data_IF_233943250235
#
_entry.id   IF_233943250235
#
_cell.length_a   1.000
_cell.length_b   1.000
_cell.length_c   1.000
_cell.angle_alpha   90.00
_cell.angle_beta   90.00
_cell.angle_gamma   90.00
#
_symmetry.space_group_name_H-M   'P 1'
#
loop_
_entity.id
_entity.type
_entity.pdbx_description
1 polymer ?
#
# COMPACT_ATOMS: atom_id res chain seq x y z
N UNK A 1 9.58 -10.66 22.35
CA UNK A 1 8.70 -10.11 21.42
C UNK A 1 8.51 -8.71 21.56
N UNK A 2 8.82 -7.85 20.56
CA UNK A 2 9.10 -6.43 20.92
C UNK A 2 7.65 -5.55 21.43
N UNK A 3 7.21 -5.52 23.00
CA UNK A 3 6.52 -4.99 22.96
C UNK A 3 6.16 -3.72 22.38
N UNK A 4 7.01 -2.47 21.92
CA UNK A 4 6.71 -1.33 20.69
C UNK A 4 5.91 -1.60 19.61
N UNK A 5 6.32 -3.04 18.71
CA UNK A 5 6.17 -3.17 17.60
C UNK A 5 4.62 -3.29 17.61
N UNK A 6 4.02 -3.86 18.91
CA UNK A 6 2.81 -3.93 18.96
C UNK A 6 1.80 -2.55 19.30
N UNK A 7 2.71 -1.77 20.85
CA UNK A 7 1.86 -0.29 20.30
C UNK A 7 1.80 0.60 19.76
N UNK A 8 3.12 0.34 18.34
CA UNK A 8 3.09 1.31 17.34
C UNK A 8 1.77 0.42 16.15
N UNK A 9 1.37 -0.37 16.64
CA UNK A 9 0.03 -0.92 15.66
C UNK A 9 -1.25 -0.57 16.18
N UNK A 10 -1.50 -0.67 17.71
CA UNK A 10 -2.00 0.11 18.45
C UNK A 10 -2.24 0.99 17.92
N UNK A 11 -1.82 1.97 17.94
CA UNK A 11 -1.47 3.42 17.24
C UNK A 11 -2.49 3.70 16.48
N UNK A 12 -1.47 3.06 15.22
CA UNK A 12 -1.58 3.03 13.91
C UNK A 12 -3.24 2.94 13.58
N UNK A 13 -4.13 1.95 14.29
CA UNK A 13 -5.19 1.41 14.33
C UNK A 13 -6.26 2.60 15.24
N UNK A 14 -5.69 3.18 16.24
CA UNK A 14 -6.25 3.94 16.71
C UNK A 14 -6.36 5.38 15.93
N UNK A 15 -5.59 5.61 15.05
CA UNK A 15 -5.30 6.72 14.30
C UNK A 15 -6.45 6.55 12.56
N UNK A 16 -6.35 5.24 12.32
CA UNK A 16 -6.95 4.57 11.52
C UNK A 16 -8.59 5.20 11.89
N UNK A 17 -9.45 4.83 12.81
CA UNK A 17 -10.59 4.90 13.26
C UNK A 17 -10.53 6.89 14.03
N UNK A 18 -9.44 7.11 14.15
CA UNK A 18 -10.14 9.04 15.14
C UNK A 18 -10.15 8.54 16.34
N UNK A 19 -10.04 7.19 17.08
CA UNK A 19 -10.39 7.17 18.16
C UNK A 19 -9.03 6.16 18.87
N UNK A 20 -8.98 6.31 20.28
CA UNK A 20 -8.08 5.57 20.97
C UNK A 20 -9.14 4.41 21.44
N UNK A 21 -8.37 3.08 20.51
CA UNK A 21 -9.02 1.80 20.86
C UNK A 21 -8.85 1.19 21.99
N UNK A 22 -7.69 1.34 22.98
CA UNK A 22 -8.01 1.19 24.37
C UNK A 22 -8.59 1.41 25.17
N UNK A 23 -9.42 2.59 24.61
CA UNK A 23 -10.54 2.81 25.57
C UNK A 23 -11.47 2.07 26.07
N UNK A 24 -12.01 2.69 27.02
CA UNK A 24 -13.40 1.08 27.51
C UNK A 24 -14.79 1.55 26.96
N UNK A 25 -14.49 2.38 26.06
CA UNK A 25 -16.19 2.23 24.86
C UNK A 25 -16.20 0.68 23.65
N UNK A 26 -17.74 1.10 23.62
CA UNK A 26 -18.03 0.09 22.82
C UNK A 26 -18.71 0.12 21.41
N UNK A 27 -18.80 1.36 20.94
CA UNK A 27 -19.29 1.75 19.82
C UNK A 27 -18.72 1.18 18.68
N UNK A 28 -19.59 0.41 17.90
CA UNK A 28 -19.14 -0.63 16.94
C UNK A 28 -18.05 -0.04 16.01
N UNK A 29 -18.55 1.15 15.18
CA UNK A 29 -17.82 1.05 13.73
C UNK A 29 -16.61 1.89 14.05
N UNK A 30 -16.47 2.87 15.50
CA UNK A 30 -14.86 3.15 15.79
C UNK A 30 -14.30 2.00 16.69
N UNK A 31 -14.40 1.69 17.71
CA UNK A 31 -14.15 1.33 19.01
C UNK A 31 -13.82 -0.68 18.66
N UNK A 32 -14.71 -1.06 18.57
CA UNK A 32 -15.00 -2.27 18.08
C UNK A 32 -13.92 -2.67 16.90
N UNK A 33 -14.50 -2.11 15.60
CA UNK A 33 -14.00 -2.41 14.25
C UNK A 33 -12.62 -2.29 14.79
N UNK A 34 -11.80 -1.02 14.90
CA UNK A 34 -10.73 -0.63 15.33
C UNK A 34 -9.87 -1.94 15.67
N UNK A 35 -10.72 -2.12 17.07
CA UNK A 35 -9.61 -3.26 17.86
C UNK A 35 -9.75 -4.83 16.95
N UNK A 36 -10.89 -5.01 16.30
CA UNK A 36 -11.12 -6.18 15.82
C UNK A 36 -10.14 -6.45 14.62
N UNK A 37 -9.84 -4.91 13.93
CA UNK A 37 -8.54 -4.52 13.00
C UNK A 37 -7.17 -5.03 13.49
N UNK A 38 -6.95 -4.53 14.14
CA UNK A 38 -5.54 -4.71 15.38
C UNK A 38 -5.81 -6.31 15.34
N UNK A 39 -6.39 -6.80 15.84
CA UNK A 39 -6.00 -8.13 16.67
C UNK A 39 -5.58 -8.81 15.31
N UNK A 40 -7.11 -8.78 14.06
CA UNK A 40 -6.37 -9.59 13.09
C UNK A 40 -5.01 -9.26 12.46
N UNK A 41 -4.63 -7.94 12.00
CA UNK A 41 -3.25 -7.77 11.63
C UNK A 41 -2.71 -8.55 12.62
N UNK A 42 -2.35 -7.79 13.82
CA UNK A 42 -1.49 -8.71 15.02
C UNK A 42 -1.06 -9.95 14.46
N UNK A 43 -2.14 -10.71 14.32
CA UNK A 43 -2.13 -12.13 14.66
C UNK A 43 -1.54 -12.17 13.33
N UNK A 44 -1.25 -11.94 12.19
CA UNK A 44 -1.48 -12.40 10.96
C UNK A 44 0.78 -11.68 10.74
N UNK A 45 0.80 -10.63 11.27
CA UNK A 45 1.90 -10.51 11.31
C UNK A 45 2.96 -11.10 12.49
N UNK A 46 2.39 -11.53 12.95
CA UNK A 46 2.71 -12.23 14.39
C UNK A 46 2.45 -13.33 14.67
N UNK A 47 2.48 -14.63 14.09
CA UNK A 47 1.46 -15.67 14.54
C UNK A 47 1.70 -16.17 15.41
N UNK A 48 2.60 -16.49 16.47
CA UNK A 48 2.99 -16.43 17.54
C UNK A 48 2.42 -15.92 18.64
N UNK A 49 1.55 -15.07 18.87
CA UNK A 49 1.20 -13.85 19.61
C UNK A 49 -0.04 -14.96 20.52
N UNK A 50 -0.20 -14.28 21.72
CA UNK A 50 -1.17 -15.01 22.17
C UNK A 50 -2.48 -14.27 22.54
N UNK A 51 -3.60 -14.87 22.37
CA UNK A 51 -5.03 -13.84 22.79
C UNK A 51 -4.64 -13.40 23.71
N UNK A 52 -3.88 -13.63 25.33
CA UNK A 52 -3.62 -12.87 25.91
C UNK A 52 -2.93 -11.87 25.79
N UNK A 53 -1.84 -11.79 25.02
CA UNK A 53 -1.10 -10.80 24.96
C UNK A 53 -1.82 -9.58 23.92
N UNK A 54 -2.58 -10.03 23.15
CA UNK A 54 -3.71 -8.94 22.26
C UNK A 54 -4.79 -8.38 23.39
N UNK A 55 -4.81 -9.36 24.24
CA UNK A 55 -6.09 -8.52 24.81
C UNK A 55 -5.36 -7.65 26.06
N UNK A 56 -4.24 -7.60 26.17
CA UNK A 56 -3.59 -6.80 27.35
C UNK A 56 -3.42 -5.74 26.66
N UNK A 57 -3.15 -5.14 25.43
CA UNK A 57 -2.58 -4.50 24.55
C UNK A 57 -3.40 -3.22 24.27
N UNK A 58 -5.12 -3.52 24.20
CA UNK A 58 -6.17 -2.77 24.20
C UNK A 58 -6.85 -2.96 25.76
N UNK A 59 -6.47 -3.43 26.37
CA UNK A 59 -7.13 -3.51 28.24
C UNK A 59 -8.40 -4.48 27.90
N UNK A 60 -8.13 -5.56 27.12
CA UNK A 60 -9.57 -6.24 26.94
C UNK A 60 -8.88 -7.97 27.19
N UNK A 61 -10.32 -8.98 27.82
CA UNK A 61 -9.71 -10.51 27.83
C UNK A 61 -9.49 -10.87 26.53
N UNK A 62 -8.78 -12.43 27.13
CA UNK A 62 -8.84 -13.44 25.50
C UNK A 62 -10.03 -13.27 25.13
N UNK A 63 -11.44 -13.41 26.48
CA UNK A 63 -12.62 -14.23 25.37
C UNK A 63 -13.43 -12.72 24.82
N UNK A 64 -12.97 -11.59 24.66
CA UNK A 64 -13.38 -10.65 23.82
C UNK A 64 -12.47 -10.71 22.40
N UNK A 65 -11.32 -11.03 22.97
CA UNK A 65 -10.75 -10.98 21.48
C UNK A 65 -10.60 -11.93 20.53
N UNK A 66 -10.83 -13.25 21.06
CA UNK A 66 -11.56 -13.93 20.49
C UNK A 66 -12.76 -14.38 20.08
N UNK A 67 -13.59 -13.61 20.33
CA UNK A 67 -15.25 -13.28 19.71
C UNK A 67 -14.87 -12.46 19.06
N UNK A 68 -14.07 -10.93 18.93
CA UNK A 68 -13.66 -10.40 17.73
C UNK A 68 -12.90 -10.98 17.03
N UNK A 69 -12.11 -12.14 16.67
CA UNK A 69 -11.36 -12.68 15.43
C UNK A 69 -12.36 -13.67 15.20
N UNK A 70 -13.38 -14.27 15.71
CA UNK A 70 -14.41 -15.25 14.72
C UNK A 70 -15.71 -14.25 14.36
N UNK A 71 -16.11 -13.43 14.65
CA UNK A 71 -17.05 -12.25 13.79
C UNK A 71 -16.32 -11.78 13.20
N UNK A 72 -14.71 -11.25 12.97
CA UNK A 72 -14.51 -10.54 11.36
C UNK A 72 -14.53 -11.60 9.90
N UNK A 73 -14.31 -13.16 10.64
CA UNK A 73 -14.34 -13.90 9.58
C UNK A 73 -15.48 -13.94 9.18
N UNK A 74 -16.54 -13.94 9.69
CA UNK A 74 -18.22 -14.33 9.57
C UNK A 74 -19.17 -12.98 8.89
N UNK A 75 -18.98 -11.93 9.73
CA UNK A 75 -19.31 -11.06 9.45
C UNK A 75 -18.74 -9.83 9.16
N UNK A 76 -17.78 -9.31 10.12
CA UNK A 76 -17.09 -7.52 9.65
C UNK A 76 -15.99 -7.36 8.30
N UNK A 77 -15.90 -8.81 7.65
CA UNK A 77 -14.98 -8.66 6.57
C UNK A 77 -16.56 -8.50 5.46
N UNK A 78 -17.89 -8.50 5.77
CA UNK A 78 -18.89 -8.12 4.42
C UNK A 78 -19.31 -6.67 4.74
N UNK A 79 -18.23 -5.99 5.68
CA UNK A 79 -19.12 -4.92 6.17
C UNK A 79 -18.33 -4.09 5.69
N UNK A 80 -18.52 -2.83 5.19
CA UNK A 80 -17.54 -1.69 4.43
C UNK A 80 -16.77 -0.86 4.71
N UNK A 81 -17.67 -0.52 6.27
CA UNK A 81 -16.79 0.57 7.48
C UNK A 81 -15.45 -0.18 7.88
N UNK A 82 -15.96 -1.74 8.24
CA UNK A 82 -14.62 -2.59 8.42
C UNK A 82 -13.64 -2.26 7.78
N UNK A 83 -13.69 -2.93 6.47
CA UNK A 83 -13.10 -2.82 5.23
C UNK A 83 -12.13 -1.80 4.74
N UNK A 84 -13.10 -0.57 4.96
CA UNK A 84 -12.28 0.62 4.78
C UNK A 84 -11.30 1.01 6.17
N UNK A 85 -11.66 0.60 7.39
CA UNK A 85 -10.69 0.68 8.01
C UNK A 85 -9.21 -0.35 8.09
N UNK A 86 -9.56 -1.53 7.51
CA UNK A 86 -8.30 -2.63 7.54
C UNK A 86 -7.75 -2.30 6.24
N UNK A 87 -8.64 -1.97 5.31
CA UNK A 87 -7.28 -1.54 4.42
C UNK A 87 -6.57 -0.36 4.16
N UNK A 88 -7.29 0.75 5.60
CA UNK A 88 -6.27 1.97 5.45
C UNK A 88 -5.24 1.48 6.86
N UNK A 89 -5.50 0.47 7.52
CA UNK A 89 -4.01 0.08 8.69
C UNK A 89 -3.11 -0.38 7.40
N UNK A 90 -3.60 -1.65 6.36
CA UNK A 90 -3.03 -2.45 5.88
C UNK A 90 -2.03 -1.14 4.87
N UNK A 91 -2.67 -0.28 3.92
CA UNK A 91 -2.03 0.86 3.75
C UNK A 91 -0.97 1.22 4.15
N UNK A 92 -1.00 1.71 5.28
CA UNK A 92 0.07 2.45 6.07
C UNK A 92 1.57 1.81 6.05
N UNK A 93 0.71 0.39 7.14
CA UNK A 93 2.03 -0.97 7.19
C UNK A 93 2.87 -1.32 6.09
N UNK A 94 2.36 -0.79 4.80
CA UNK A 94 3.31 -1.11 3.25
C UNK A 94 3.83 -0.35 2.98
N UNK A 95 3.58 1.25 3.06
CA UNK A 95 4.30 2.19 3.14
C UNK A 95 5.49 2.60 4.15
N UNK A 96 5.56 1.70 5.51
CA UNK A 96 6.63 1.34 6.61
C UNK A 96 7.37 0.20 6.26
N UNK A 97 7.53 -0.75 5.48
CA UNK A 97 7.34 -2.02 5.56
C UNK A 97 8.78 -2.71 6.45
N UNK A 98 9.57 -1.68 6.48
CA UNK A 98 10.34 -2.46 7.60
C UNK A 98 10.47 -2.26 9.24
N UNK A 99 9.37 -1.61 9.52
CA UNK A 99 8.33 -1.39 11.07
C UNK A 99 8.01 -2.64 11.17
N UNK A 100 7.20 -3.86 10.26
CA UNK A 100 6.81 -4.95 10.41
C UNK A 100 6.79 -5.86 9.80
N UNK A 101 7.96 -6.03 9.32
CA UNK A 101 8.13 -7.78 8.47
C UNK A 101 7.47 -8.03 7.41
N UNK A 102 6.63 -7.65 6.93
CA UNK A 102 5.51 -8.13 6.07
C UNK A 102 6.21 -8.85 5.23
N UNK A 103 6.20 -10.67 4.62
CA UNK A 103 6.04 -11.16 3.39
C UNK A 103 4.57 -11.20 3.00
N UNK A 104 4.89 -9.74 1.92
CA UNK A 104 3.54 -9.56 1.38
C UNK A 104 2.41 -11.16 0.64
N UNK A 105 3.20 -11.98 0.31
CA UNK A 105 2.27 -13.01 -0.01
C UNK A 105 1.56 -13.52 0.96
N UNK A 106 1.67 -13.68 2.56
CA UNK A 106 0.85 -14.28 3.73
C UNK A 106 -0.30 -13.40 3.75
N UNK A 107 -0.49 -11.92 3.45
CA UNK A 107 -1.55 -10.95 3.66
C UNK A 107 -2.73 -11.36 2.49
N UNK A 108 -2.29 -12.19 1.10
CA UNK A 108 -2.92 -11.84 0.09
C UNK A 108 -3.94 -13.72 0.01
N UNK A 109 -3.50 -14.57 0.67
CA UNK A 109 -3.90 -15.96 1.16
C UNK A 109 -5.22 -15.89 1.62
N UNK A 110 -5.79 -14.93 2.84
CA UNK A 110 -6.36 -15.06 3.41
C UNK A 110 -7.59 -14.01 3.25
N UNK A 111 -7.43 -13.18 1.83
CA UNK A 111 -8.36 -12.41 1.18
C UNK A 111 -9.64 -13.31 0.49
N UNK A 112 -10.76 -12.91 0.88
CA UNK A 112 -11.93 -13.46 -0.68
C UNK A 112 -10.80 -13.81 -2.06
N UNK A 113 -11.32 -14.57 -2.43
CA UNK A 113 -10.62 -15.34 -3.70
C UNK A 113 -10.95 -14.34 -4.37
N UNK A 114 -12.06 -13.89 -4.84
CA UNK A 114 -12.30 -12.95 -5.46
C UNK A 114 -11.14 -11.45 -5.74
N UNK A 115 -10.89 -11.01 -4.16
CA UNK A 115 -10.32 -9.99 -3.54
C UNK A 115 -8.72 -9.64 -3.92
N UNK A 116 -8.11 -11.12 -2.87
CA UNK A 116 -7.18 -12.01 -3.66
C UNK A 116 -6.52 -11.47 -5.31
N UNK A 117 -7.39 -12.26 -6.49
CA UNK A 117 -7.06 -12.00 -7.77
C UNK A 117 -6.91 -10.75 -8.00
N UNK A 118 -7.61 -10.12 -7.82
CA UNK A 118 -7.68 -8.28 -8.17
C UNK A 118 -6.58 -7.72 -7.64
N UNK A 119 -6.09 -8.05 -6.56
CA UNK A 119 -5.16 -7.03 -5.77
C UNK A 119 -3.65 -7.71 -6.37
N UNK A 120 -3.67 -9.33 -6.57
CA UNK A 120 -2.30 -9.61 -7.49
C UNK A 120 -2.30 -9.45 -8.73
N UNK A 121 -3.38 -9.22 -9.24
CA UNK A 121 -3.78 -8.00 -10.87
C UNK A 121 -3.13 -7.09 -10.83
N UNK A 122 -3.08 -6.11 -9.71
CA UNK A 122 -3.05 -5.00 -9.75
C UNK A 122 -1.73 -4.70 -9.39
N UNK A 123 -1.04 -5.72 -8.46
CA UNK A 123 0.46 -6.06 -8.16
C UNK A 123 1.18 -6.45 -9.09
N UNK A 124 1.10 -7.32 -10.35
CA UNK A 124 1.34 -7.54 -11.37
C UNK A 124 1.59 -6.12 -12.54
N UNK A 125 0.93 -5.51 -12.34
CA UNK A 125 0.35 -4.29 -13.73
C UNK A 125 1.32 -3.41 -12.86
N UNK A 126 1.70 -3.01 -11.52
CA UNK A 126 2.35 -2.16 -10.56
C UNK A 126 3.54 -2.59 -10.92
N UNK A 127 4.24 -3.88 -11.31
CA UNK A 127 5.92 -4.07 -11.09
C UNK A 127 5.78 -3.88 -12.72
N UNK A 128 4.99 -3.93 -13.73
CA UNK A 128 5.34 -4.30 -14.99
C UNK A 128 5.36 -2.66 -15.26
N UNK A 129 4.74 -1.86 -15.00
CA UNK A 129 4.82 0.04 -15.10
C UNK A 129 6.27 0.41 -14.55
N UNK A 130 6.82 -0.12 -13.09
CA UNK A 130 7.96 -0.14 -12.73
C UNK A 130 8.91 -0.44 -13.27
N UNK A 131 8.70 -1.73 -14.21
CA UNK A 131 9.99 -2.05 -15.40
C UNK A 131 10.09 -1.39 -16.24
N UNK A 132 8.63 -0.70 -17.40
CA UNK A 132 8.62 0.06 -18.72
C UNK A 132 9.61 1.37 -18.12
N UNK A 133 9.22 2.17 -16.79
CA UNK A 133 9.51 3.47 -16.30
C UNK A 133 11.18 2.99 -16.29
N UNK A 134 11.50 2.58 -15.72
CA UNK A 134 13.26 2.09 -15.76
C UNK A 134 13.94 1.87 -16.83
N UNK A 135 12.70 0.98 -18.04
CA UNK A 135 13.39 1.33 -19.04
C UNK A 135 13.64 2.14 -20.12
N UNK A 136 12.80 3.20 -19.82
CA UNK A 136 12.26 4.61 -20.23
C UNK A 136 13.52 5.61 -20.02
N UNK A 137 13.86 5.57 -18.45
CA UNK A 137 14.30 6.58 -18.02
C UNK A 137 15.87 5.80 -18.00
N UNK A 138 16.16 4.56 -18.56
CA UNK A 138 17.47 4.40 -18.82
C UNK A 138 17.66 4.47 -20.41
N UNK A 139 16.67 4.83 -21.59
CA UNK A 139 16.62 5.17 -22.95
C UNK A 139 16.48 6.78 -22.56
N UNK A 140 16.17 7.35 -22.13
CA UNK A 140 16.28 8.84 -21.41
C UNK A 140 17.87 9.25 -21.49
N UNK A 141 18.13 8.53 -20.32
CA UNK A 141 19.71 9.20 -19.53
C UNK A 141 20.63 8.47 -20.99
N UNK A 142 20.40 7.34 -21.62
CA UNK A 142 21.26 7.34 -22.80
C UNK A 142 20.99 7.89 -23.66
N UNK A 143 20.28 8.94 -24.11
CA UNK A 143 19.41 9.90 -25.02
C UNK A 143 21.22 11.53 -25.04
N UNK A 144 22.32 11.12 -25.75
CA UNK A 144 22.43 12.81 -25.96
C UNK A 144 21.58 13.82 -26.09
N UNK A 145 20.90 13.61 -26.92
CA UNK A 145 20.39 14.69 -26.75
C UNK A 145 19.72 15.59 -25.70
N UNK A 146 19.29 14.16 -25.02
CA UNK A 146 18.27 14.69 -23.52
C UNK A 146 19.48 15.27 -22.86
N UNK A 147 20.73 15.59 -22.85
CA UNK A 147 21.74 16.17 -21.84
C UNK A 147 21.91 17.43 -22.62
N UNK A 148 21.68 17.75 -23.88
CA UNK A 148 21.47 18.83 -24.26
C UNK A 148 20.35 19.66 -24.24
N UNK A 149 19.32 19.29 -24.02
CA UNK A 149 17.66 19.77 -23.84
C UNK A 149 17.79 19.72 -22.42
N UNK A 150 17.91 19.15 -21.57
CA UNK A 150 18.28 19.31 -20.27
C UNK A 150 19.41 20.97 -19.43
N UNK A 151 19.87 21.30 -20.53
CA UNK A 151 20.67 22.29 -20.54
C UNK A 151 20.07 24.17 -20.75
N UNK A 152 18.99 23.86 -21.56
CA UNK A 152 18.04 24.49 -22.01
C UNK A 152 17.00 24.73 -20.67
N UNK A 153 16.93 26.54 -20.38
CA UNK A 153 16.06 26.99 -19.64
C UNK A 153 14.56 26.72 -19.82
N UNK A 154 13.97 25.77 -19.03
CA UNK A 154 12.71 25.11 -18.95
C UNK A 154 11.25 26.10 -20.14
N UNK A 155 11.71 27.97 -20.28
CA UNK A 155 10.56 28.26 -20.79
C UNK A 155 10.72 28.39 -22.33
N UNK A 156 11.87 27.39 -22.89
CA UNK A 156 12.25 27.59 -23.57
C UNK A 156 12.42 26.22 -24.53
N UNK A 157 12.20 25.06 -23.87
CA UNK A 157 12.62 23.88 -24.06
C UNK A 157 10.95 23.52 -25.22
N UNK A 158 9.75 23.88 -24.79
CA UNK A 158 8.73 23.62 -26.13
C UNK A 158 9.48 24.45 -27.15
N UNK A 159 9.69 25.61 -27.40
CA UNK A 159 9.85 26.78 -28.65
C UNK A 159 11.39 25.97 -29.25
N UNK A 160 12.57 24.86 -28.87
CA UNK A 160 13.18 24.42 -29.30
C UNK A 160 12.45 22.84 -29.76
N UNK A 161 11.91 22.52 -29.26
CA UNK A 161 11.57 21.63 -29.87
C UNK A 161 10.34 21.40 -31.12
N UNK A 162 9.78 22.21 -31.26
CA UNK A 162 8.55 22.78 -32.08
C UNK A 162 9.54 23.39 -32.95
N UNK A 163 10.97 24.23 -33.06
CA UNK A 163 10.99 24.55 -34.39
C UNK A 163 12.20 24.04 -34.56
N UNK A 164 12.99 23.13 -33.98
CA UNK A 164 14.69 23.00 -34.03
C UNK A 164 14.21 21.07 -34.01
N UNK A 165 13.88 20.32 -33.39
CA UNK A 165 13.57 19.01 -32.88
C UNK A 165 12.60 18.51 -34.35
N UNK A 166 11.41 18.81 -34.21
CA UNK A 166 10.20 18.22 -34.92
C UNK A 166 10.60 18.22 -36.43
N UNK A 167 11.15 19.79 -36.99
CA UNK A 167 11.45 19.81 -38.38
C UNK A 167 12.71 19.26 -38.59
N UNK A 168 13.65 18.69 -38.04
CA UNK A 168 14.72 18.01 -38.05
C UNK A 168 14.30 16.26 -38.68
N UNK A 169 13.47 15.90 -37.24
CA UNK A 169 12.99 14.64 -37.63
C UNK A 169 12.10 14.28 -38.88
N UNK A 170 11.24 15.04 -39.48
CA UNK A 170 10.35 15.40 -40.07
C UNK A 170 11.03 15.13 -41.07
N UNK A 171 12.33 16.04 -41.67
CA UNK A 171 13.02 15.96 -42.39
C UNK A 171 14.08 14.63 -42.50
N UNK A 172 14.55 14.33 -41.87
CA UNK A 172 15.08 12.55 -41.45
C UNK A 172 14.04 11.25 -41.99
N UNK A 173 12.77 11.54 -41.80
CA UNK A 173 11.84 10.38 -42.03
C UNK A 173 11.53 10.69 -43.50
N UNK A 174 11.21 11.68 -43.92
CA UNK A 174 10.91 12.06 -44.92
C UNK A 174 12.06 11.87 -46.10
N UNK A 175 13.78 11.65 -45.65
CA UNK A 175 14.34 11.17 -46.77
C UNK A 175 14.60 9.44 -46.48
N UNK A 176 13.70 8.74 -45.93
CA UNK A 176 14.26 7.44 -45.84
C UNK A 176 13.01 6.81 -46.24
N UNK A 177 12.44 7.45 -46.84
CA UNK A 177 11.39 7.17 -47.92
C UNK A 177 11.71 6.55 -49.04
N UNK A 178 12.55 6.92 -49.69
CA UNK A 178 13.00 7.30 -51.23
C UNK A 178 14.53 6.15 -51.09
N UNK A 179 14.78 5.28 -50.43
CA UNK A 179 15.95 4.48 -51.13
C UNK A 179 15.31 2.91 -50.87
#
# INVERSE_FOLDING_TARGET
MNNDKLENLVKLCSDAVGVDITAKKRDRDTYMYGRAVFYNVAKKLYPGITLMQLGKCVNRDHATVLYAIRNSKDTYMTDPVYLAIYNRVLSKIEATPNDYNIEHDKLIYEMPSNIARYVNKLYDEVNQLKKINSELEAKINNNILWEYVNQIPSEHVHEFIQYRVIPFINFKLNTNDHR
#
